data_IF_169976738668
#
_entry.id   IF_169976738668
#
_cell.length_a   1.000
_cell.length_b   1.000
_cell.length_c   1.000
_cell.angle_alpha   90.00
_cell.angle_beta   90.00
_cell.angle_gamma   90.00
#
_symmetry.space_group_name_H-M   'P 1'
#
loop_
_entity.id
_entity.type
_entity.pdbx_description
1 polymer ?
#
# COMPACT_ATOMS: atom_id res chain seq x y z
N UNK A 1 46.94 -1.44 33.46
CA UNK A 1 46.29 -0.84 32.91
C UNK A 1 46.22 -0.80 30.98
N UNK A 2 46.32 -2.40 30.65
CA UNK A 2 45.90 -2.58 29.31
C UNK A 2 44.85 -3.29 28.95
N UNK A 3 44.41 -4.18 30.21
CA UNK A 3 43.03 -4.57 29.69
C UNK A 3 41.92 -3.95 29.86
N UNK A 4 41.85 -2.99 30.31
CA UNK A 4 41.07 -1.70 30.69
C UNK A 4 40.85 -0.92 29.19
N UNK A 5 42.11 -0.75 28.88
CA UNK A 5 41.73 0.02 26.95
C UNK A 5 41.42 -1.20 26.33
N UNK A 6 41.51 -2.50 26.32
CA UNK A 6 41.52 -3.22 25.63
C UNK A 6 40.09 -3.93 25.50
N UNK A 7 39.51 -3.02 26.79
CA UNK A 7 37.83 -3.46 27.03
C UNK A 7 37.42 -2.28 26.27
N UNK A 8 37.82 -1.12 26.59
CA UNK A 8 37.05 0.12 26.24
C UNK A 8 37.10 -0.04 24.68
N UNK A 9 38.19 -0.65 23.80
CA UNK A 9 38.20 -0.73 22.64
C UNK A 9 37.25 -1.63 21.78
N UNK A 10 37.05 -2.82 22.71
CA UNK A 10 36.17 -3.59 22.22
C UNK A 10 35.25 -3.11 22.52
N UNK A 11 34.38 -2.38 23.50
CA UNK A 11 33.11 -1.80 23.28
C UNK A 11 32.93 -0.76 22.29
N UNK A 12 33.66 0.13 22.13
CA UNK A 12 33.52 1.02 20.92
C UNK A 12 33.40 0.13 19.49
N UNK A 13 34.09 -0.84 19.51
CA UNK A 13 33.97 -1.71 18.25
C UNK A 13 32.03 -2.49 17.64
N UNK A 14 31.84 -2.73 19.66
CA UNK A 14 30.61 -3.04 19.35
C UNK A 14 29.53 -1.86 19.04
N UNK A 15 29.46 -0.81 19.71
CA UNK A 15 29.28 0.54 19.35
C UNK A 15 28.82 0.98 18.19
N UNK A 16 30.19 0.59 17.04
CA UNK A 16 30.23 1.06 15.68
C UNK A 16 29.26 -0.20 15.23
N UNK A 17 29.36 -1.52 15.36
CA UNK A 17 28.74 -2.32 14.73
C UNK A 17 27.01 -2.40 15.16
N UNK A 18 26.87 -2.01 16.13
CA UNK A 18 25.17 -1.94 16.81
C UNK A 18 24.82 -0.50 15.59
N UNK A 19 25.49 0.52 15.05
CA UNK A 19 25.14 1.47 14.59
C UNK A 19 25.40 0.79 12.94
N UNK A 20 25.94 0.28 12.59
CA UNK A 20 26.16 -0.12 10.96
C UNK A 20 24.80 -1.05 10.93
N UNK A 21 24.42 -1.90 11.78
CA UNK A 21 23.34 -2.92 11.92
C UNK A 21 21.67 -1.99 12.15
N UNK A 22 22.29 -1.00 12.61
CA UNK A 22 20.61 0.51 12.64
C UNK A 22 21.10 0.44 10.99
N UNK A 23 21.74 1.37 10.79
CA UNK A 23 22.07 2.22 9.53
C UNK A 23 20.91 1.07 8.40
N UNK A 24 22.00 -0.17 8.52
CA UNK A 24 20.83 -1.32 7.33
C UNK A 24 19.56 -1.58 7.60
N UNK A 25 19.39 -1.64 9.00
CA UNK A 25 17.75 -1.71 9.01
C UNK A 25 17.32 -0.49 8.33
N UNK A 26 17.50 0.36 9.02
CA UNK A 26 16.45 2.09 8.37
C UNK A 26 16.89 1.99 6.88
N UNK A 27 18.11 1.61 6.29
CA UNK A 27 17.97 1.71 4.86
C UNK A 27 17.04 0.33 3.91
N UNK A 28 16.84 -0.80 4.98
CA UNK A 28 16.03 -1.75 4.27
C UNK A 28 14.31 -1.58 4.65
N UNK A 29 14.03 -0.71 5.47
CA UNK A 29 12.75 -0.50 6.07
C UNK A 29 12.23 0.55 4.89
N UNK A 30 13.43 1.48 4.83
CA UNK A 30 12.99 2.48 3.65
C UNK A 30 12.37 2.20 2.11
N UNK A 31 13.00 0.95 1.69
CA UNK A 31 13.34 0.57 0.58
C UNK A 31 12.01 -0.42 0.49
N UNK A 32 11.15 -1.13 1.83
CA UNK A 32 9.88 -1.84 1.99
C UNK A 32 8.88 -1.04 1.79
N UNK A 33 9.50 0.08 2.84
CA UNK A 33 8.25 1.20 2.66
C UNK A 33 8.25 1.84 1.03
N UNK A 34 8.89 2.15 0.41
CA UNK A 34 8.76 2.56 -0.98
C UNK A 34 8.22 1.69 -2.08
N UNK A 35 8.59 0.19 -1.80
CA UNK A 35 7.98 -0.61 -2.65
C UNK A 35 6.63 -1.20 -2.41
N UNK A 36 6.16 -0.92 -1.23
CA UNK A 36 4.77 -1.19 -0.65
C UNK A 36 4.01 0.04 -1.50
N UNK A 37 4.56 0.95 -0.69
CA UNK A 37 3.71 2.29 -1.69
C UNK A 37 3.44 2.46 -3.64
N UNK A 38 4.83 2.10 -3.60
CA UNK A 38 4.58 2.21 -5.08
C UNK A 38 3.24 1.05 -5.59
N UNK A 39 3.30 -0.34 -4.92
CA UNK A 39 2.61 -1.32 -5.22
C UNK A 39 0.69 -0.55 -4.81
N UNK A 40 0.72 -0.02 -3.86
CA UNK A 40 -0.33 0.09 -3.63
C UNK A 40 -0.64 1.39 -4.68
N UNK A 41 0.07 2.31 -4.90
CA UNK A 41 -0.19 3.49 -6.03
C UNK A 41 -0.40 2.58 -7.45
N UNK A 42 0.08 1.51 -7.78
CA UNK A 42 -0.27 0.69 -8.79
C UNK A 42 -1.25 0.00 -8.68
N UNK A 43 -2.00 -0.64 -7.69
CA UNK A 43 -2.88 -0.98 -7.69
C UNK A 43 -4.31 -0.37 -7.51
N UNK A 44 -4.17 1.05 -7.24
CA UNK A 44 -5.16 1.81 -7.16
C UNK A 44 -5.77 2.33 -8.62
N UNK A 45 -4.06 2.71 -9.50
CA UNK A 45 -4.17 3.13 -10.69
C UNK A 45 -5.07 1.77 -11.72
N UNK A 46 -4.45 0.61 -11.52
CA UNK A 46 -5.01 -0.64 -12.12
C UNK A 46 -6.94 -0.88 -12.12
N UNK A 47 -7.30 -0.42 -10.57
CA UNK A 47 -8.56 -0.17 -10.26
C UNK A 47 -9.63 0.50 -11.01
N UNK A 48 -8.81 1.94 -10.56
CA UNK A 48 -9.48 2.97 -11.36
C UNK A 48 -9.83 3.48 -12.75
N UNK A 49 -8.33 2.80 -13.53
CA UNK A 49 -7.99 3.38 -14.38
C UNK A 49 -7.54 2.22 -15.38
N UNK A 50 -7.99 1.19 -15.23
CA UNK A 50 -7.30 -0.37 -15.80
C UNK A 50 -7.02 -0.21 -17.19
N UNK A 51 -5.99 -0.11 -17.91
CA UNK A 51 -5.87 -0.78 -19.03
C UNK A 51 -5.57 1.11 -20.20
N UNK A 52 -5.40 2.28 -18.43
CA UNK A 52 -5.39 3.87 -19.17
C UNK A 52 -6.53 4.05 -20.06
N UNK A 53 -8.02 3.02 -19.34
CA UNK A 53 -9.21 3.86 -19.86
C UNK A 53 -9.74 3.74 -18.39
N UNK A 54 -11.50 4.04 -18.70
CA UNK A 54 -12.03 4.06 -17.76
C UNK A 54 -12.48 2.82 -16.94
N UNK A 55 -12.51 2.69 -15.55
CA UNK A 55 -12.66 1.61 -14.70
C UNK A 55 -13.82 0.61 -15.28
N UNK A 56 -15.31 1.36 -15.44
CA UNK A 56 -16.38 0.77 -16.27
C UNK A 56 -16.58 0.49 -17.74
N UNK A 57 -15.72 0.42 -18.16
CA UNK A 57 -15.49 0.31 -19.40
C UNK A 57 -14.49 -1.15 -19.99
N UNK A 58 -13.65 -1.48 -18.88
CA UNK A 58 -12.68 -2.96 -18.68
C UNK A 58 -13.07 -3.56 -17.71
N UNK A 59 -13.45 -3.05 -16.66
CA UNK A 59 -13.66 -4.37 -15.35
C UNK A 59 -15.18 -4.65 -15.57
N UNK A 60 -15.26 -6.24 -15.12
CA UNK A 60 -16.90 -6.57 -15.20
C UNK A 60 -17.59 -6.55 -13.52
N UNK A 61 -18.63 -6.80 -13.81
CA UNK A 61 -19.47 -6.42 -12.46
C UNK A 61 -19.23 -7.81 -11.59
N UNK A 62 -18.84 -8.86 -12.46
CA UNK A 62 -18.10 -10.45 -11.66
C UNK A 62 -17.70 -10.02 -10.79
N UNK A 63 -16.24 -9.35 -11.03
CA UNK A 63 -15.33 -9.39 -10.11
C UNK A 63 -15.67 -9.17 -9.06
N UNK A 64 -17.10 -7.66 -9.10
CA UNK A 64 -16.97 -6.72 -7.74
C UNK A 64 -18.31 -8.04 -6.62
N UNK A 65 -18.80 -8.66 -7.96
CA UNK A 65 -19.86 -9.51 -6.98
C UNK A 65 -19.39 -10.82 -6.56
N UNK A 66 -17.93 -11.32 -7.04
CA UNK A 66 -16.97 -12.30 -6.18
C UNK A 66 -16.59 -11.57 -4.81
N UNK A 67 -16.26 -10.34 -5.06
CA UNK A 67 -15.78 -9.74 -3.63
C UNK A 67 -16.26 -9.26 -2.90
N UNK A 68 -17.43 -8.84 -3.20
CA UNK A 68 -18.72 -8.37 -2.22
C UNK A 68 -19.86 -8.92 -2.18
N UNK A 69 -20.12 -10.18 -2.86
CA UNK A 69 -21.39 -10.27 -2.87
C UNK A 69 -22.72 -9.65 -3.49
N UNK A 70 -23.77 -10.30 -2.91
CA UNK A 70 -25.15 -9.53 -3.13
C UNK A 70 -25.27 -7.98 -2.80
N UNK A 71 -24.82 -7.63 -1.68
CA UNK A 71 -24.42 -6.36 -0.86
C UNK A 71 -24.14 -5.51 -1.78
N UNK A 72 -23.25 -5.70 -3.16
CA UNK A 72 -22.55 -4.54 -3.99
C UNK A 72 -23.82 -4.44 -4.57
N UNK A 73 -25.13 -5.13 -5.08
CA UNK A 73 -25.93 -4.55 -5.86
C UNK A 73 -26.65 -3.77 -5.44
N UNK A 74 -27.34 -4.11 -4.27
CA UNK A 74 -27.68 -2.89 -3.43
C UNK A 74 -27.65 -1.82 -3.71
N UNK A 75 -25.95 -1.44 -2.77
CA UNK A 75 -25.34 -0.48 -2.87
C UNK A 75 -25.26 0.19 -4.01
N UNK A 76 -25.09 -0.40 -5.12
CA UNK A 76 -25.00 0.12 -6.67
C UNK A 76 -26.71 0.76 -6.99
N UNK A 77 -27.73 -0.41 -6.89
CA UNK A 77 -28.85 0.07 -6.69
C UNK A 77 -29.31 1.62 -6.32
N UNK A 78 -28.91 1.75 -5.07
CA UNK A 78 -29.47 2.77 -3.97
C UNK A 78 -29.20 4.11 -4.76
N UNK A 79 -27.55 4.11 -4.92
CA UNK A 79 -26.57 5.02 -5.58
C UNK A 79 -26.97 5.84 -6.93
N UNK A 80 -27.14 4.85 -7.16
CA UNK A 80 -27.51 5.42 -9.06
C UNK A 80 -29.48 6.11 -9.02
N UNK A 81 -29.85 5.17 -8.19
CA UNK A 81 -31.16 5.38 -8.37
C UNK A 81 -32.07 6.86 -7.75
N UNK A 82 -30.69 7.58 -7.16
CA UNK A 82 -31.00 9.16 -7.11
C UNK A 82 -29.97 10.14 -7.43
N UNK A 83 -29.05 9.33 -8.53
CA UNK A 83 -27.91 9.88 -9.15
C UNK A 83 -28.58 10.73 -10.56
N UNK A 84 -28.38 12.09 -10.66
CA UNK A 84 -28.23 12.76 -11.46
C UNK A 84 -27.26 12.02 -13.30
N UNK A 85 -28.36 11.99 -14.03
CA UNK A 85 -27.82 11.40 -15.56
C UNK A 85 -26.64 12.35 -16.30
N UNK A 86 -25.10 11.71 -16.36
CA UNK A 86 -24.48 12.60 -16.84
C UNK A 86 -23.32 12.96 -15.72
N UNK A 87 -23.45 12.85 -14.51
CA UNK A 87 -22.18 13.63 -13.36
C UNK A 87 -21.71 12.25 -13.36
N UNK A 88 -20.21 12.32 -12.69
CA UNK A 88 -19.71 11.27 -12.59
C UNK A 88 -19.99 10.66 -11.05
N UNK A 89 -19.74 9.36 -10.73
CA UNK A 89 -20.44 9.48 -9.53
C UNK A 89 -19.40 8.08 -8.50
N UNK A 90 -19.08 8.32 -7.53
CA UNK A 90 -17.93 7.56 -6.82
C UNK A 90 -18.65 6.99 -5.54
N UNK A 91 -18.78 5.75 -5.76
CA UNK A 91 -19.42 4.72 -4.41
C UNK A 91 -18.52 4.14 -3.72
N UNK A 92 -18.73 4.41 -2.56
CA UNK A 92 -17.56 4.06 -1.38
C UNK A 92 -18.65 2.91 -0.33
N UNK A 93 -17.65 1.85 -0.76
CA UNK A 93 -18.10 0.45 -0.04
C UNK A 93 -17.59 0.13 0.81
N UNK A 94 -18.06 0.16 2.12
CA UNK A 94 -17.61 -0.10 3.64
C UNK A 94 -17.47 -1.57 4.53
#
# INVERSE_FOLDING_TARGET
DRGLRDSSQASLRKALRAVDTLEDKAAARLKKQNTLMQTQIDKAARNIFPLKDLQERKLNVLEYLIKFGQDFLKVIYDEFSTSDYGKHKVISFQ
#
